data_IF_536126696798
#
_entry.id   IF_536126696798
#
_cell.length_a   1.000
_cell.length_b   1.000
_cell.length_c   1.000
_cell.angle_alpha   90.00
_cell.angle_beta   90.00
_cell.angle_gamma   90.00
#
_symmetry.space_group_name_H-M   'P 1'
#
loop_
_entity.id
_entity.type
_entity.pdbx_description
1 polymer ?
#
# COMPACT_ATOMS: atom_id res chain seq x y z
N UNK A 1 14.09 13.12 -23.00
CA UNK A 1 13.27 13.48 -21.68
C UNK A 1 11.85 13.51 -22.54
N UNK A 2 11.08 11.55 -21.91
CA UNK A 2 9.53 11.81 -22.38
C UNK A 2 9.12 10.96 -21.25
N UNK A 3 8.20 11.33 -20.30
CA UNK A 3 7.53 10.57 -19.54
C UNK A 3 6.83 10.19 -17.76
N UNK A 4 7.38 11.18 -17.19
CA UNK A 4 7.24 11.20 -15.92
C UNK A 4 5.94 11.75 -15.30
N UNK A 5 5.39 11.86 -16.39
CA UNK A 5 4.16 12.91 -16.23
C UNK A 5 2.56 12.78 -15.91
N UNK A 6 2.12 11.68 -16.42
CA UNK A 6 1.26 11.30 -16.45
C UNK A 6 0.30 10.26 -15.80
N UNK A 7 1.07 9.94 -14.60
CA UNK A 7 0.51 8.74 -13.92
C UNK A 7 -0.35 9.84 -12.65
N UNK A 8 -0.15 10.77 -12.25
CA UNK A 8 -0.64 11.67 -11.41
C UNK A 8 -2.36 12.15 -11.43
N UNK A 9 -2.24 11.49 -12.92
CA UNK A 9 -4.12 12.33 -13.37
C UNK A 9 -4.98 11.09 -12.94
N UNK A 10 -4.68 10.01 -12.60
CA UNK A 10 -5.23 8.50 -12.71
C UNK A 10 -6.13 8.78 -11.06
N UNK A 11 -5.50 9.24 -10.03
CA UNK A 11 -5.45 9.22 -8.58
C UNK A 11 -6.59 10.08 -8.27
N UNK A 12 -6.43 11.33 -9.07
CA UNK A 12 -7.47 12.53 -8.98
C UNK A 12 -8.56 12.25 -9.57
N UNK A 13 -8.93 11.24 -10.45
CA UNK A 13 -10.40 10.58 -10.79
C UNK A 13 -11.17 9.60 -9.52
N UNK A 14 -9.69 8.66 -9.28
CA UNK A 14 -10.34 7.98 -7.81
C UNK A 14 -10.40 8.66 -6.62
N UNK A 15 -10.06 9.67 -6.46
CA UNK A 15 -10.28 10.70 -5.02
C UNK A 15 -11.57 11.29 -5.07
N UNK A 16 -12.01 11.49 -6.32
CA UNK A 16 -13.43 12.59 -6.34
C UNK A 16 -14.22 10.94 -6.10
N UNK A 17 -14.24 9.76 -6.62
CA UNK A 17 -15.57 9.22 -6.35
C UNK A 17 -15.28 7.81 -5.06
N UNK A 18 -15.12 8.94 -3.39
CA UNK A 18 -15.47 8.86 -2.43
C UNK A 18 -14.80 7.10 -2.10
N UNK A 19 -13.31 7.22 -1.97
CA UNK A 19 -12.41 5.95 -1.03
C UNK A 19 -13.14 5.62 0.39
N UNK A 20 -13.62 4.43 0.67
CA UNK A 20 -13.85 3.75 2.31
C UNK A 20 -12.86 4.76 2.82
N UNK A 21 -13.89 5.24 4.34
CA UNK A 21 -13.37 5.70 5.22
C UNK A 21 -12.27 5.05 6.51
N UNK A 22 -12.12 4.34 5.74
CA UNK A 22 -10.72 2.95 6.31
C UNK A 22 -9.67 3.28 6.04
N UNK A 23 -8.74 3.52 4.70
CA UNK A 23 -7.37 4.25 4.53
C UNK A 23 -7.01 4.84 5.14
N UNK A 24 -5.56 4.28 6.07
CA UNK A 24 -4.96 5.15 6.62
C UNK A 24 -4.33 6.26 5.30
N UNK A 25 -4.85 7.96 5.59
CA UNK A 25 -4.60 8.79 4.83
C UNK A 25 -3.19 9.25 4.59
N UNK A 26 -2.83 9.32 5.96
CA UNK A 26 -1.25 9.44 6.33
C UNK A 26 -0.66 8.89 5.70
N UNK A 27 -0.48 7.22 5.51
CA UNK A 27 0.17 6.68 4.93
C UNK A 27 0.47 6.80 3.61
N UNK A 28 -0.71 6.76 3.03
CA UNK A 28 -1.06 6.56 1.37
C UNK A 28 -0.22 7.83 1.15
N UNK A 29 -0.75 9.61 1.61
CA UNK A 29 -0.08 10.55 1.41
C UNK A 29 1.73 10.31 1.19
N UNK A 30 2.09 9.61 2.50
CA UNK A 30 3.32 9.63 2.50
C UNK A 30 3.89 8.42 1.50
N UNK A 31 3.68 7.60 1.59
CA UNK A 31 4.20 6.85 0.12
C UNK A 31 3.95 7.70 -1.29
N UNK A 32 2.47 8.39 -1.65
CA UNK A 32 2.49 9.16 -2.88
C UNK A 32 3.64 10.06 -2.88
N UNK A 33 4.34 10.64 -1.71
CA UNK A 33 5.22 11.17 -1.94
C UNK A 33 6.92 10.74 -1.70
N UNK A 34 6.58 9.58 -2.18
CA UNK A 34 8.51 8.67 -1.96
C UNK A 34 8.79 8.67 -0.84
N UNK A 35 7.57 8.51 0.29
CA UNK A 35 8.57 8.77 1.52
C UNK A 35 8.53 7.82 2.21
N UNK A 36 8.85 6.75 2.00
CA UNK A 36 8.96 5.38 2.45
C UNK A 36 9.44 5.06 4.04
N UNK A 37 10.22 5.38 4.36
CA UNK A 37 11.01 5.18 5.95
C UNK A 37 11.17 6.83 6.60
N UNK A 38 11.51 6.41 7.77
CA UNK A 38 12.26 7.77 8.58
C UNK A 38 10.50 8.36 9.15
N UNK A 39 11.45 9.32 10.23
CA UNK A 39 9.78 10.23 10.67
C UNK A 39 8.89 10.54 9.54
N UNK A 40 7.33 10.38 9.95
CA UNK A 40 6.11 10.63 9.20
C UNK A 40 6.28 9.69 7.60
N UNK A 41 7.43 9.00 7.41
CA UNK A 41 7.74 7.87 6.61
C UNK A 41 5.99 6.94 6.35
N UNK A 42 5.92 6.29 5.13
CA UNK A 42 4.57 5.82 4.79
C UNK A 42 5.06 4.55 5.87
N UNK A 43 5.61 4.16 6.22
CA UNK A 43 5.97 3.18 6.95
C UNK A 43 5.43 3.24 8.51
N UNK A 44 5.87 4.07 9.50
CA UNK A 44 5.44 4.70 10.38
C UNK A 44 3.94 5.10 10.11
N UNK A 45 3.67 5.52 9.27
CA UNK A 45 2.34 5.91 9.32
C UNK A 45 1.30 5.37 8.88
N UNK A 46 1.49 4.09 8.36
CA UNK A 46 0.81 2.64 8.25
C UNK A 46 0.61 1.74 9.88
N UNK A 47 1.46 1.82 10.49
CA UNK A 47 2.34 1.54 11.62
C UNK A 47 1.25 2.14 13.11
N UNK A 48 1.16 3.42 12.81
CA UNK A 48 0.57 4.33 13.71
C UNK A 48 -1.34 4.74 13.25
N UNK A 49 -1.08 4.64 12.02
CA UNK A 49 -2.29 5.43 11.41
C UNK A 49 -3.01 4.76 11.67
N UNK A 50 -3.33 3.67 12.39
CA UNK A 50 -4.30 3.19 13.26
C UNK A 50 -4.07 2.92 14.79
N UNK A 51 -4.21 4.41 15.63
CA UNK A 51 -4.45 4.71 16.87
C UNK A 51 -4.79 5.51 17.41
N UNK A 52 -6.51 5.26 17.65
CA UNK A 52 -6.89 6.44 18.46
C UNK A 52 -8.61 5.29 19.66
N UNK A 53 -8.94 4.43 18.72
CA UNK A 53 -9.60 3.41 19.50
C UNK A 53 -10.08 2.06 19.20
N UNK A 54 -9.42 1.04 18.15
CA UNK A 54 -9.31 0.19 18.12
C UNK A 54 -7.54 -0.52 18.20
N UNK A 55 -7.35 -1.17 18.95
CA UNK A 55 -6.12 -1.79 18.96
C UNK A 55 -5.52 -2.65 17.80
N UNK A 56 -6.20 -2.84 17.17
CA UNK A 56 -5.52 -3.91 15.63
C UNK A 56 -5.77 -3.17 14.82
N UNK A 57 -4.54 -3.35 14.28
CA UNK A 57 -3.86 -2.72 12.84
C UNK A 57 -4.80 -3.53 11.63
N UNK A 58 -5.42 -3.22 10.30
CA UNK A 58 -6.39 -3.58 10.19
C UNK A 58 -6.07 -4.57 9.04
N UNK A 59 -6.48 -5.24 7.84
CA UNK A 59 -6.00 -5.87 6.60
C UNK A 59 -5.23 -5.27 6.00
N UNK A 60 -5.94 -3.56 5.66
CA UNK A 60 -5.76 -2.25 4.49
C UNK A 60 -3.83 -2.07 4.89
N UNK A 61 -3.38 -2.22 6.14
CA UNK A 61 -2.25 -1.82 6.89
C UNK A 61 -1.17 -2.70 6.54
N UNK A 62 -1.94 -4.02 6.85
CA UNK A 62 -0.94 -5.24 6.72
C UNK A 62 -0.29 -5.38 5.33
N UNK A 63 -1.38 -5.34 4.24
CA UNK A 63 -0.95 -5.38 2.74
C UNK A 63 0.07 -4.18 2.47
N UNK A 64 0.03 -3.01 2.52
CA UNK A 64 0.66 -1.52 3.06
C UNK A 64 2.03 -2.11 2.98
N UNK A 65 2.24 -2.47 4.29
CA UNK A 65 3.35 -2.68 5.19
C UNK A 65 4.19 -3.61 4.25
N UNK A 66 3.35 -5.06 4.06
CA UNK A 66 4.12 -6.17 3.46
C UNK A 66 4.47 -5.40 1.69
N UNK A 67 3.64 -4.82 0.72
CA UNK A 67 4.61 -4.39 0.19
C UNK A 67 5.49 -3.68 -0.19
N UNK A 68 5.11 -2.81 0.89
CA UNK A 68 6.63 -1.19 1.06
C UNK A 68 8.25 -2.24 1.62
N UNK A 69 7.53 -3.32 2.51
CA UNK A 69 8.78 -3.95 2.87
C UNK A 69 9.36 -4.90 1.88
N UNK A 70 8.71 -5.46 0.88
CA UNK A 70 9.06 -6.19 -0.36
C UNK A 70 9.62 -5.38 -0.87
N UNK A 71 9.83 -4.19 -1.69
CA UNK A 71 9.73 -2.94 -2.24
C UNK A 71 11.29 -2.96 -1.56
N UNK A 72 11.27 -2.80 -0.57
CA UNK A 72 12.80 -2.61 0.42
C UNK A 72 13.64 -4.13 0.62
N UNK A 73 13.68 -4.94 0.07
CA UNK A 73 14.19 -6.12 0.11
C UNK A 73 14.05 -6.01 1.64
N UNK A 74 13.18 -6.51 2.32
CA UNK A 74 13.02 -6.58 3.90
C UNK A 74 11.96 -7.91 3.72
N UNK A 75 12.29 -9.04 3.07
CA UNK A 75 12.15 -10.21 3.23
C UNK A 75 11.19 -10.57 4.47
N UNK A 76 12.02 -10.73 5.71
CA UNK A 76 11.63 -10.90 6.89
C UNK A 76 10.47 -10.34 7.48
N UNK A 77 10.56 -9.03 7.45
CA UNK A 77 9.23 -8.54 7.96
C UNK A 77 8.12 -8.43 7.05
N UNK A 78 8.38 -8.45 5.65
CA UNK A 78 6.86 -8.75 4.40
C UNK A 78 6.77 -9.98 4.83
N UNK A 79 7.33 -10.75 5.59
CA UNK A 79 6.42 -11.92 5.88
C UNK A 79 5.75 -12.34 7.23
N UNK A 80 6.66 -11.21 7.32
CA UNK A 80 5.49 -11.15 9.18
C UNK A 80 4.37 -10.22 8.69
N UNK A 81 4.04 -9.15 7.99
CA UNK A 81 3.05 -8.63 7.69
C UNK A 81 2.23 -9.24 6.66
N UNK A 82 2.82 -10.45 6.01
CA UNK A 82 1.75 -11.32 5.07
C UNK A 82 1.45 -12.41 5.74
N UNK A 83 1.90 -12.92 7.49
CA UNK A 83 1.43 -14.09 8.02
C UNK A 83 -0.16 -13.08 9.03
N UNK A 84 0.51 -11.90 8.99
CA UNK A 84 -0.98 -11.08 9.87
C UNK A 84 -1.95 -10.84 8.75
N UNK A 85 -1.57 -10.39 7.77
CA UNK A 85 -2.40 -10.34 6.49
C UNK A 85 -3.21 -11.89 5.96
N UNK A 86 -2.63 -12.88 6.18
CA UNK A 86 -3.22 -14.01 5.87
C UNK A 86 -4.48 -14.13 7.05
N UNK A 87 -4.08 -14.29 8.50
CA UNK A 87 -5.02 -14.83 9.12
C UNK A 87 -6.12 -13.88 9.23
N UNK A 88 -6.25 -12.22 8.82
CA UNK A 88 -6.91 -11.24 8.84
C UNK A 88 -7.87 -11.74 6.90
N UNK A 89 -8.17 -12.66 6.53
CA UNK A 89 -8.51 -13.14 5.58
C UNK A 89 -7.68 -12.84 4.09
N UNK A 90 -6.74 -13.03 4.20
CA UNK A 90 -5.08 -12.10 3.27
C UNK A 90 -5.76 -11.33 2.12
N UNK A 91 -5.33 -10.89 1.07
CA UNK A 91 -5.48 -9.75 -0.16
C UNK A 91 -6.75 -9.89 0.09
N UNK A 92 -7.52 -11.27 0.00
CA UNK A 92 -8.76 -10.72 -0.99
C UNK A 92 -9.98 -10.27 0.40
N UNK A 93 -9.62 -9.60 1.79
CA UNK A 93 -9.92 -8.62 2.50
C UNK A 93 -9.77 -6.98 2.20
N UNK A 94 -8.96 -6.63 0.87
CA UNK A 94 -8.50 -5.77 0.78
C UNK A 94 -9.12 -5.38 -0.50
N UNK A 95 -9.83 -4.34 -0.95
CA UNK A 95 -9.95 -3.49 -2.16
C UNK A 95 -8.70 -3.24 -3.31
N UNK A 96 -8.99 -5.05 -4.30
CA UNK A 96 -8.12 -4.51 -5.41
C UNK A 96 -7.25 -3.14 -5.72
N UNK A 97 -8.60 -1.87 -6.06
CA UNK A 97 -7.85 -0.43 -6.23
C UNK A 97 -6.92 -0.05 -5.61
N UNK A 98 -6.87 -1.15 -4.19
CA UNK A 98 -5.98 -0.34 -2.70
C UNK A 98 -4.70 -1.03 -3.27
N UNK A 99 -4.82 -1.74 -3.22
CA UNK A 99 -3.57 -2.72 -3.54
C UNK A 99 -2.96 -2.12 -5.21
N UNK A 100 -3.43 -1.79 -5.95
CA UNK A 100 -3.01 -1.23 -7.43
C UNK A 100 -2.65 -0.06 -7.22
N UNK A 101 -3.17 0.70 -6.09
CA UNK A 101 -2.22 2.15 -5.67
C UNK A 101 -1.25 2.14 -5.43
N UNK A 102 -1.17 1.53 -4.19
CA UNK A 102 0.26 0.88 -3.63
C UNK A 102 1.28 0.92 -4.68
N UNK A 103 1.10 -0.58 -5.66
CA UNK A 103 1.86 -1.03 -6.99
C UNK A 103 2.26 -0.11 -7.55
N UNK A 104 1.16 0.95 -7.80
CA UNK A 104 1.57 2.21 -8.97
C UNK A 104 2.25 3.04 -8.24
N UNK A 105 2.41 3.44 -6.85
CA UNK A 105 2.83 4.41 -5.81
C UNK A 105 4.47 3.96 -6.29
N UNK A 106 4.48 2.83 -5.45
CA UNK A 106 5.81 1.87 -5.39
C UNK A 106 6.71 1.84 -6.74
N UNK A 107 6.39 1.64 -8.20
CA UNK A 107 6.64 1.60 -9.49
C UNK A 107 7.01 2.90 -9.64
N UNK A 108 6.37 4.13 -9.49
CA UNK A 108 6.33 5.40 -9.91
C UNK A 108 7.75 5.81 -9.16
N UNK A 109 7.98 5.29 -7.71
CA UNK A 109 9.45 5.82 -7.01
C UNK A 109 10.35 5.18 -7.68
N UNK A 110 10.18 3.54 -7.60
CA UNK A 110 11.26 2.57 -8.07
C UNK A 110 10.83 1.61 -9.11
N UNK A 111 10.54 1.86 -10.57
CA UNK A 111 10.61 0.70 -11.13
C UNK A 111 10.87 -0.90 -10.76
N UNK A 112 12.74 -0.60 -10.75
CA UNK A 112 13.33 -1.68 -10.37
C UNK A 112 13.47 -2.75 -9.38
N UNK A 113 13.35 -1.93 -8.30
CA UNK A 113 12.27 -2.84 -7.32
C UNK A 113 10.93 -3.26 -7.37
N UNK A 114 10.44 -2.16 -7.77
CA UNK A 114 8.61 -2.76 -7.86
C UNK A 114 8.77 -4.46 -8.58
N UNK A 115 9.82 -4.38 -9.31
CA UNK A 115 9.89 -5.89 -10.05
C UNK A 115 10.21 -7.49 -9.12
N UNK A 116 10.16 -7.03 -7.61
CA UNK A 116 9.80 -7.60 -6.29
C UNK A 116 8.79 -7.63 -5.97
N UNK A 117 6.98 -6.69 -6.45
CA UNK A 117 6.17 -7.02 -6.15
C UNK A 117 5.58 -8.09 -6.28
N UNK A 118 5.18 -8.75 -5.60
CA UNK A 118 3.91 -10.07 -5.48
C UNK A 118 2.99 -9.15 -6.91
N UNK A 119 2.60 -10.59 -7.86
CA UNK A 119 1.25 -10.21 -8.37
C UNK A 119 -0.12 -9.91 -7.85
N UNK A 120 -1.12 -8.95 -7.87
CA UNK A 120 -2.05 -8.36 -7.39
C UNK A 120 -2.74 -9.77 -7.94
N UNK A 121 -3.17 -10.78 -6.93
CA UNK A 121 -4.45 -11.97 -7.13
C UNK A 121 -5.86 -10.81 -7.58
N UNK A 122 -5.73 -11.87 -8.89
CA UNK A 122 -6.94 -11.63 -10.16
C UNK A 122 -7.88 -12.59 -9.43
N UNK A 123 -9.15 -12.15 -8.63
CA UNK A 123 -10.44 -12.56 -8.70
C UNK A 123 -11.13 -12.00 -9.49
N UNK A 124 -11.19 -12.65 -10.60
CA UNK A 124 -12.57 -12.64 -11.88
C UNK A 124 -13.33 -13.27 -10.55
N UNK A 125 -14.46 -12.59 -10.49
CA UNK A 125 -15.97 -12.04 -9.56
C UNK A 125 -16.84 -13.01 -11.17
N UNK A 126 -16.81 -14.20 -11.31
CA UNK A 126 -18.03 -15.35 -11.50
C UNK A 126 -19.39 -14.77 -11.23
#
# INVERSE_FOLDING_TARGET
MLGGGETWLIFRGLLIGKLPRAWSQAGMVALMQGRLTGRNGAIECFEKGWDADEEHLNPMAYVALHRIHTFLDQDEEAQNWKTYLDREGGESAVAREYIQAIHDALTDLDSQAAERLPAIENKESE
#
